data_IF_311650724258
#
_entry.id   IF_311650724258
#
_cell.length_a   1.000
_cell.length_b   1.000
_cell.length_c   1.000
_cell.angle_alpha   90.00
_cell.angle_beta   90.00
_cell.angle_gamma   90.00
#
_symmetry.space_group_name_H-M   'P 1'
#
loop_
_entity.id
_entity.type
_entity.pdbx_description
1 polymer ?
#
# COMPACT_ATOMS: atom_id res chain seq x y z
N UNK A 1 5.77 -10.71 5.48
CA UNK A 1 4.32 -10.93 4.38
C UNK A 1 3.64 -12.47 4.94
N UNK A 2 4.16 -13.44 5.28
CA UNK A 2 3.01 -14.55 5.40
C UNK A 2 2.23 -14.29 6.87
N UNK A 3 2.72 -13.86 7.89
CA UNK A 3 1.78 -13.29 9.09
C UNK A 3 0.91 -12.00 8.87
N UNK A 4 1.20 -11.34 7.80
CA UNK A 4 0.09 -10.07 7.52
C UNK A 4 -0.76 -10.78 6.57
N UNK A 5 -0.76 -11.95 5.64
CA UNK A 5 -1.62 -12.60 4.62
C UNK A 5 -2.81 -13.41 5.48
N UNK A 6 -1.96 -14.44 6.80
CA UNK A 6 -3.23 -14.46 7.58
C UNK A 6 -3.67 -13.65 8.31
N UNK A 7 -2.96 -12.71 8.99
CA UNK A 7 -3.82 -11.55 9.81
C UNK A 7 -5.04 -10.75 9.09
N UNK A 8 -4.87 -10.90 7.57
CA UNK A 8 -5.70 -10.38 6.72
C UNK A 8 -6.83 -11.52 6.51
N UNK A 9 -6.49 -12.59 6.06
CA UNK A 9 -7.86 -13.61 6.25
C UNK A 9 -8.39 -13.76 7.18
N UNK A 10 -8.61 -13.55 8.53
CA UNK A 10 -8.92 -13.64 9.68
C UNK A 10 -9.82 -12.39 9.99
N UNK A 11 -9.22 -10.81 9.70
CA UNK A 11 -9.79 -9.64 10.80
C UNK A 11 -10.46 -9.23 9.36
N UNK A 12 -9.50 -8.93 8.25
CA UNK A 12 -9.75 -7.67 7.31
C UNK A 12 -9.18 -7.89 5.37
N UNK A 13 -9.77 -7.25 4.74
CA UNK A 13 -9.42 -7.55 2.92
C UNK A 13 -8.62 -6.41 3.32
N UNK A 14 -9.12 -5.23 4.07
CA UNK A 14 -8.28 -4.09 3.87
C UNK A 14 -6.85 -3.76 4.63
N UNK A 15 -5.65 -3.63 4.37
CA UNK A 15 -4.61 -3.48 4.62
C UNK A 15 -3.86 -2.26 4.34
N UNK A 16 -3.39 -1.26 5.49
CA UNK A 16 -2.07 -0.57 4.87
C UNK A 16 -1.00 -0.35 5.94
N UNK A 17 0.28 -0.26 5.16
CA UNK A 17 1.64 -0.70 5.98
C UNK A 17 1.84 0.95 5.72
N UNK A 18 2.27 1.35 7.32
CA UNK A 18 2.94 2.48 7.70
C UNK A 18 4.30 2.62 8.07
N UNK A 19 5.27 2.96 7.94
CA UNK A 19 6.02 2.91 8.49
C UNK A 19 7.21 4.66 8.63
N UNK A 20 7.81 5.30 9.32
CA UNK A 20 8.08 6.82 9.36
C UNK A 20 9.81 6.35 9.56
N UNK A 21 10.62 4.65 9.57
CA UNK A 21 11.57 4.43 9.39
C UNK A 21 11.46 3.11 8.34
N UNK A 22 10.85 3.55 7.17
CA UNK A 22 10.69 2.57 6.10
C UNK A 22 11.73 1.78 5.40
N UNK A 23 13.15 1.75 5.43
CA UNK A 23 13.94 1.13 5.02
C UNK A 23 13.88 -0.22 5.52
N UNK A 24 13.53 -0.71 6.48
CA UNK A 24 13.09 -2.37 6.86
C UNK A 24 12.36 -2.29 5.97
N UNK A 25 10.85 -2.09 6.15
CA UNK A 25 10.00 -2.22 5.57
C UNK A 25 10.41 -1.99 4.19
N UNK A 26 10.71 -1.48 3.05
CA UNK A 26 10.91 -1.62 1.88
C UNK A 26 12.04 -2.81 1.60
N UNK A 27 13.06 -3.05 2.37
CA UNK A 27 13.67 -4.31 2.17
C UNK A 27 13.02 -5.33 2.53
N UNK A 28 12.55 -5.59 3.55
CA UNK A 28 12.17 -6.85 3.97
C UNK A 28 10.67 -7.39 3.70
N UNK A 29 9.83 -6.48 3.75
CA UNK A 29 8.64 -6.51 3.37
C UNK A 29 8.01 -6.16 1.94
N UNK A 30 8.38 -5.35 1.48
CA UNK A 30 7.59 -4.69 0.12
C UNK A 30 8.27 -5.00 -1.14
N UNK A 31 9.68 -5.03 -1.06
CA UNK A 31 10.79 -5.59 -2.48
C UNK A 31 10.21 -7.23 -2.40
N UNK A 32 10.36 -7.68 -1.18
CA UNK A 32 10.44 -9.54 -1.83
C UNK A 32 8.72 -9.52 -1.81
N UNK A 33 8.19 -9.01 -1.36
CA UNK A 33 6.56 -9.21 -1.45
C UNK A 33 6.14 -8.63 -2.84
N UNK A 34 6.81 -8.47 -4.01
CA UNK A 34 5.99 -7.74 -4.77
C UNK A 34 4.69 -8.48 -5.82
N UNK A 35 5.07 -9.27 -5.83
CA UNK A 35 3.99 -10.17 -6.55
C UNK A 35 2.50 -10.47 -5.86
N UNK A 36 2.77 -10.94 -4.51
CA UNK A 36 1.56 -10.15 -3.29
C UNK A 36 0.55 -8.73 -3.51
N UNK A 37 1.19 -7.82 -3.29
CA UNK A 37 1.20 -6.53 -3.65
C UNK A 37 0.66 -6.41 -4.61
N UNK A 38 1.34 -6.78 -5.92
CA UNK A 38 0.71 -6.71 -7.63
C UNK A 38 -0.64 -7.30 -7.41
N UNK A 39 -0.76 -8.39 -7.36
CA UNK A 39 -2.13 -9.51 -7.05
C UNK A 39 -3.11 -8.77 -6.43
N UNK A 40 -2.60 -8.05 -5.24
CA UNK A 40 -4.13 -7.26 -4.22
C UNK A 40 -4.26 -5.82 -5.19
N UNK A 41 -3.50 -5.15 -5.69
CA UNK A 41 -3.60 -4.25 -6.85
C UNK A 41 -4.63 -4.87 -8.01
N UNK A 42 -4.19 -5.54 -7.93
CA UNK A 42 -5.01 -6.01 -9.41
C UNK A 42 -6.39 -6.58 -9.23
N UNK A 43 -6.71 -6.68 -7.90
CA UNK A 43 -7.41 -7.31 -7.58
C UNK A 43 -7.50 -9.37 -7.56
N UNK A 44 -6.38 -9.61 -7.88
CA UNK A 44 -6.34 -10.93 -8.57
C UNK A 44 -6.56 -11.64 -6.62
N UNK A 45 -6.97 -12.83 -6.99
CA UNK A 45 -7.18 -13.67 -5.44
C UNK A 45 -5.34 -14.72 -5.25
N UNK A 46 -5.15 -14.23 -4.11
CA UNK A 46 -3.71 -14.67 -3.65
C UNK A 46 -3.69 -16.00 -2.79
N UNK A 47 -3.46 -16.83 -3.62
CA UNK A 47 -3.43 -18.28 -2.86
C UNK A 47 -2.00 -18.71 -2.03
N UNK A 48 -2.64 -18.70 -0.41
CA UNK A 48 -1.20 -19.17 0.21
C UNK A 48 -1.35 -20.56 0.26
N UNK A 49 -0.73 -20.85 0.17
CA UNK A 49 -0.45 -22.84 0.20
C UNK A 49 0.61 -22.88 1.33
N UNK A 50 0.62 -23.53 2.98
CA UNK A 50 1.49 -24.06 3.34
C UNK A 50 1.10 -25.50 3.39
N UNK A 51 2.75 -26.18 4.35
CA UNK A 51 3.21 -27.49 3.94
C UNK A 51 2.68 -28.02 5.17
N UNK A 52 1.97 -27.07 6.38
CA UNK A 52 1.69 -27.60 8.03
C UNK A 52 0.60 -26.93 8.64
N UNK A 53 0.23 -26.37 7.74
CA UNK A 53 -1.03 -25.90 8.29
C UNK A 53 -2.01 -25.48 6.65
N UNK A 54 -3.99 -25.15 7.37
CA UNK A 54 -4.64 -24.66 6.63
C UNK A 54 -4.13 -23.84 5.39
N UNK A 55 -4.51 -24.29 3.90
CA UNK A 55 -4.64 -23.42 2.73
C UNK A 55 -5.48 -22.48 2.63
N UNK A 56 -4.94 -21.16 2.22
CA UNK A 56 -6.27 -20.51 2.11
C UNK A 56 -5.84 -19.61 0.87
N UNK A 57 -7.36 -18.74 0.81
CA UNK A 57 -7.18 -18.51 -0.47
C UNK A 57 -7.84 -16.80 0.02
N UNK A 58 -7.13 -15.55 -0.27
CA UNK A 58 -7.12 -14.25 -0.16
C UNK A 58 -7.96 -13.55 -1.65
N UNK A 59 -9.56 -13.37 -1.46
CA UNK A 59 -10.15 -12.52 -2.45
C UNK A 59 -11.14 -11.40 -2.06
N UNK A 60 -10.66 -10.35 -2.79
CA UNK A 60 -11.31 -8.76 -2.61
C UNK A 60 -9.84 -8.10 -1.52
N UNK A 61 -9.21 -8.45 -1.48
CA UNK A 61 -7.60 -8.38 -0.63
C UNK A 61 -7.14 -6.99 -1.32
N UNK A 62 -7.49 -5.78 -0.37
CA UNK A 62 -6.91 -4.35 -0.83
C UNK A 62 -5.37 -4.07 0.04
N UNK A 63 -4.27 -4.32 -0.44
CA UNK A 63 -2.80 -3.77 0.25
C UNK A 63 -2.47 -2.22 -0.30
N UNK A 64 -2.04 -1.13 1.02
CA UNK A 64 -1.37 -0.15 0.48
C UNK A 64 -0.12 0.06 1.49
N UNK A 65 0.50 0.58 1.41
CA UNK A 65 1.95 0.89 2.07
C UNK A 65 2.21 2.82 1.88
N UNK A 66 2.91 3.29 3.04
CA UNK A 66 3.36 4.45 3.27
C UNK A 66 5.00 4.19 3.95
N UNK A 67 5.61 4.61 3.32
CA UNK A 67 7.11 4.56 3.71
C UNK A 67 7.78 6.07 3.69
N UNK A 68 8.13 6.23 4.73
CA UNK A 68 9.07 7.56 4.99
C UNK A 68 10.59 7.04 5.10
N UNK A 69 11.59 7.47 4.03
CA UNK A 69 12.77 6.83 4.56
C UNK A 69 13.79 8.06 4.15
N UNK A 70 14.77 7.88 4.63
CA UNK A 70 15.80 9.28 5.05
C UNK A 70 16.76 8.92 3.16
N UNK A 71 16.57 10.06 3.25
CA UNK A 71 17.10 10.00 1.55
C UNK A 71 19.05 8.95 1.45
N UNK A 72 19.82 8.99 2.36
CA UNK A 72 21.10 8.23 2.64
C UNK A 72 20.36 6.68 2.18
N UNK A 73 19.81 6.08 3.34
CA UNK A 73 19.37 4.80 3.06
C UNK A 73 18.45 4.89 1.86
N UNK A 74 17.67 5.68 1.69
CA UNK A 74 16.67 5.68 0.44
C UNK A 74 17.75 4.97 -1.11
N UNK A 75 19.39 6.22 -1.16
CA UNK A 75 19.96 5.92 -2.02
C UNK A 75 20.77 4.74 -2.09
N UNK A 76 21.44 3.78 -0.71
CA UNK A 76 21.81 2.77 -0.77
C UNK A 76 21.02 1.71 -1.22
N UNK A 77 19.55 1.60 -1.16
CA UNK A 77 18.71 0.87 -1.72
C UNK A 77 18.68 0.94 -3.14
N UNK A 78 18.41 2.06 -3.65
CA UNK A 78 18.57 2.73 -5.02
C UNK A 78 19.64 1.07 -5.96
N UNK A 79 20.77 1.85 -5.50
CA UNK A 79 22.30 1.12 -5.74
C UNK A 79 22.13 -0.01 -5.91
N UNK A 80 21.93 -0.43 -4.90
CA UNK A 80 21.70 -2.16 -4.67
C UNK A 80 20.22 -2.81 -5.37
N UNK A 81 19.33 -2.63 -5.10
CA UNK A 81 17.95 -3.00 -5.44
C UNK A 81 17.08 -2.62 -6.39
N UNK A 82 17.40 -1.22 -7.06
CA UNK A 82 16.20 -0.73 -8.02
C UNK A 82 15.81 -1.19 -8.87
N UNK A 83 16.98 -1.80 -9.57
CA UNK A 83 16.89 -2.70 -11.02
C UNK A 83 15.69 -4.05 -10.61
N UNK A 84 16.25 -4.68 -9.47
CA UNK A 84 15.21 -5.71 -8.87
C UNK A 84 13.37 -4.49 -8.65
N UNK A 85 13.22 -3.61 -8.14
CA UNK A 85 12.63 -3.31 -7.55
C UNK A 85 11.39 -2.54 -8.83
N UNK A 86 12.16 -2.09 -10.04
CA UNK A 86 11.72 -1.93 -10.97
C UNK A 86 11.31 -2.93 -12.59
N UNK A 87 12.12 -4.01 -12.25
CA UNK A 87 11.50 -5.07 -13.09
C UNK A 87 9.66 -5.39 -12.14
N UNK A 88 10.29 -5.81 -11.25
CA UNK A 88 8.79 -6.21 -10.70
C UNK A 88 8.00 -5.39 -9.93
N UNK A 89 8.07 -3.92 -11.15
CA UNK A 89 6.91 -3.01 -11.54
C UNK A 89 6.79 -1.57 -9.90
N UNK A 90 7.42 -2.15 -9.12
CA UNK A 90 7.34 -1.19 -7.64
C UNK A 90 6.99 0.23 -8.59
N UNK A 91 8.16 0.98 -8.84
CA UNK A 91 8.29 2.46 -9.11
C UNK A 91 6.98 2.48 -10.26
N UNK A 92 6.23 1.88 -10.79
CA UNK A 92 5.41 1.84 -11.55
C UNK A 92 3.78 2.58 -11.03
N UNK A 93 4.27 1.66 -9.74
CA UNK A 93 2.53 1.90 -9.25
C UNK A 93 2.95 2.74 -7.70
N UNK A 94 3.77 3.28 -7.16
CA UNK A 94 4.15 4.32 -6.20
C UNK A 94 4.59 5.48 -6.88
N UNK A 95 4.00 6.49 -5.66
CA UNK A 95 4.37 7.77 -5.97
C UNK A 95 5.62 8.43 -4.83
N UNK A 96 6.74 7.98 -5.66
CA UNK A 96 8.09 8.71 -4.59
C UNK A 96 7.95 10.11 -4.37
N UNK A 97 7.81 10.98 -3.50
CA UNK A 97 7.81 12.24 -3.12
C UNK A 97 9.29 12.53 -1.73
N UNK A 98 10.37 13.38 -2.75
CA UNK A 98 11.46 13.79 -2.08
C UNK A 98 11.95 15.43 -1.90
N UNK A 99 11.20 15.80 -1.03
CA UNK A 99 11.09 17.24 -0.09
C UNK A 99 12.30 17.67 -0.05
N UNK A 100 12.46 18.70 -0.30
CA UNK A 100 13.84 19.83 -0.31
C UNK A 100 14.22 19.92 1.22
N UNK A 101 15.17 19.87 1.80
CA UNK A 101 15.77 19.98 2.85
C UNK A 101 15.60 21.46 3.21
N UNK A 102 14.95 21.32 3.85
CA UNK A 102 14.64 23.03 4.80
C UNK A 102 15.98 23.07 6.09
N UNK A 103 16.29 22.42 6.04
CA UNK A 103 17.66 22.20 7.04
C UNK A 103 18.66 23.29 6.93
N UNK A 104 18.99 24.52 7.67
CA UNK A 104 19.85 25.56 6.98
C UNK A 104 19.16 26.84 6.31
N UNK A 105 18.09 26.66 5.93
CA UNK A 105 17.17 27.55 5.36
C UNK A 105 15.66 27.96 6.23
N UNK A 106 15.27 28.45 7.83
CA UNK A 106 14.42 29.12 8.11
C UNK A 106 14.13 30.05 7.56
N UNK A 107 13.54 30.89 6.43
CA UNK A 107 13.74 31.83 5.87
C UNK A 107 11.53 32.17 6.83
N UNK A 108 11.24 32.80 7.64
CA UNK A 108 10.76 32.95 8.01
C UNK A 108 9.84 34.01 7.42
N UNK A 109 9.46 34.14 6.28
CA UNK A 109 8.67 34.88 5.37
C UNK A 109 7.12 34.64 5.81
N UNK A 110 6.36 36.11 5.66
CA UNK A 110 4.92 35.87 5.78
C UNK A 110 4.18 35.43 4.75
N UNK A 111 4.26 34.32 4.12
CA UNK A 111 4.00 34.46 3.48
C UNK A 111 2.22 33.78 3.94
N UNK A 112 0.90 34.57 3.01
CA UNK A 112 0.01 33.95 3.03
C UNK A 112 0.11 32.86 2.67
N UNK A 113 0.13 31.76 3.06
CA UNK A 113 -0.08 30.85 3.09
C UNK A 113 -1.98 30.32 1.97
N UNK A 114 -1.52 30.69 0.57
CA UNK A 114 -2.58 30.83 -0.29
C UNK A 114 -2.94 28.86 -0.39
N UNK A 115 -3.18 28.40 0.80
CA UNK A 115 -4.07 26.99 1.08
C UNK A 115 -4.89 27.20 -0.35
N UNK A 116 -4.82 26.40 -1.13
CA UNK A 116 -5.80 25.64 -2.13
C UNK A 116 -6.60 25.21 -1.41
N UNK A 117 -8.07 25.42 -1.66
CA UNK A 117 -9.81 24.82 -0.76
C UNK A 117 -9.46 23.19 -1.41
N UNK A 118 -9.08 22.17 -0.31
CA UNK A 118 -8.66 21.06 -0.24
C UNK A 118 -10.04 20.21 -0.13
N UNK A 119 -11.26 20.89 0.07
CA UNK A 119 -12.80 20.60 0.22
C UNK A 119 -13.23 19.93 -0.88
N UNK A 120 -12.31 19.94 -2.63
CA UNK A 120 -13.16 18.74 -3.31
C UNK A 120 -12.09 17.72 -3.42
N UNK A 121 -10.83 18.04 -2.82
CA UNK A 121 -10.16 16.69 -2.67
C UNK A 121 -10.34 15.60 -1.39
N UNK A 122 -10.72 16.48 -0.40
CA UNK A 122 -11.35 15.68 0.49
C UNK A 122 -12.63 15.02 0.45
N UNK A 123 -13.81 15.46 -0.68
CA UNK A 123 -14.73 15.06 -0.52
C UNK A 123 -14.66 13.97 -1.78
N UNK A 124 -13.84 14.27 -2.52
CA UNK A 124 -13.70 12.88 -3.28
C UNK A 124 -13.11 11.76 -2.67
N UNK A 125 -12.03 11.37 -1.60
CA UNK A 125 -11.73 10.58 -0.89
C UNK A 125 -12.78 10.12 -0.06
N UNK A 126 -13.53 10.87 0.75
CA UNK A 126 -14.47 10.72 1.26
C UNK A 126 -15.61 9.44 0.46
N UNK A 127 -15.85 9.91 -1.10
CA UNK A 127 -16.55 9.16 -1.71
C UNK A 127 -16.22 7.79 -2.44
N UNK A 128 -14.75 7.80 -2.58
CA UNK A 128 -14.21 6.57 -2.80
C UNK A 128 -14.33 5.90 -1.77
N UNK A 129 -13.96 6.03 -0.53
CA UNK A 129 -13.85 5.21 0.59
C UNK A 129 -15.36 4.42 0.86
N UNK A 130 -16.14 5.33 1.09
CA UNK A 130 -17.68 5.13 1.27
C UNK A 130 -18.04 3.59 -0.51
N UNK A 131 -17.63 3.99 -1.44
CA UNK A 131 -17.67 3.05 -2.47
C UNK A 131 -17.53 1.89 -2.05
N UNK A 132 -15.86 1.74 -1.72
CA UNK A 132 -15.14 0.26 -1.46
C UNK A 132 -15.76 -0.15 -0.35
N UNK A 133 -16.85 0.65 0.51
CA UNK A 133 -17.61 -0.26 1.28
C UNK A 133 -18.67 -0.99 1.01
N UNK A 134 -19.25 0.13 0.13
CA UNK A 134 -20.61 -0.76 -0.72
C UNK A 134 -20.36 -2.03 -1.76
N UNK A 135 -19.30 -2.23 -1.59
CA UNK A 135 -18.72 -2.76 -3.03
C UNK A 135 -18.47 -4.07 -2.22
N UNK A 136 -18.00 -4.40 -0.45
CA UNK A 136 -17.74 -5.00 -0.14
C UNK A 136 -19.30 -6.12 0.58
N UNK A 137 -20.34 -4.97 0.37
CA UNK A 137 -21.97 -5.79 0.62
C UNK A 137 -22.67 -6.54 -0.39
N UNK A 138 -21.91 -5.69 -2.01
CA UNK A 138 -22.99 -6.53 -2.75
C UNK A 138 -22.43 -7.85 -3.18
N UNK A 139 -20.97 -8.39 -2.41
CA UNK A 139 -20.26 -9.81 -2.31
C UNK A 139 -21.25 -10.85 -1.65
N UNK A 140 -21.52 -10.56 -0.88
CA UNK A 140 -22.31 -11.08 -0.18
C UNK A 140 -23.66 -11.89 -0.49
N UNK A 141 -24.40 -11.40 -1.60
CA UNK A 141 -25.38 -11.85 -2.03
C UNK A 141 -24.86 -13.17 -2.21
N UNK A 142 -25.26 -14.57 -1.64
CA UNK A 142 -25.01 -15.74 -2.00
C UNK A 142 -25.80 -16.16 -3.32
N UNK A 143 -25.56 -16.81 -3.67
CA UNK A 143 -25.80 -17.83 -5.34
C UNK A 143 -26.67 -18.15 -4.44
N UNK A 144 -28.47 -18.23 -4.50
CA UNK A 144 -29.04 -18.73 -4.46
C UNK A 144 -29.26 -20.24 -4.84
N UNK A 145 -29.34 -21.43 -3.65
CA UNK A 145 -29.30 -22.94 -4.29
C UNK A 145 -30.11 -23.60 -5.48
N UNK A 146 -29.30 -23.91 -6.09
CA UNK A 146 -30.08 -24.37 -7.45
C UNK A 146 -30.44 -25.55 -7.49
N UNK A 147 -31.71 -26.28 -6.74
CA UNK A 147 -31.92 -27.25 -6.30
C UNK A 147 -32.39 -28.55 -7.54
#
# INVERSE_FOLDING_TARGET
MQGLLQGMHQNTKNVCVLADEGTGTLNQLVTPGMSTLNSSWSGMPIKVERKTSESFTLTGQRMAFLLSIQPGPFQEYRDRKSDLAKAAGLWARTLVCGPLSTIGFRQISRHENTRSDSTQYFARIRELIEKSFESEETEYEEPSEIK
#
